data_IF_397790218823
#
_entry.id   IF_397790218823
#
_cell.length_a   1.000
_cell.length_b   1.000
_cell.length_c   1.000
_cell.angle_alpha   90.00
_cell.angle_beta   90.00
_cell.angle_gamma   90.00
#
_symmetry.space_group_name_H-M   'P 1'
#
loop_
_entity.id
_entity.type
_entity.pdbx_description
1 polymer ?
#
# COMPACT_ATOMS: atom_id res chain seq x y z
N UNK A 1 -2.72 1.57 17.11
CA UNK A 1 -2.39 2.25 16.21
C UNK A 1 -3.35 3.39 15.06
N UNK A 2 -3.63 4.48 14.90
CA UNK A 2 -4.52 4.83 14.43
C UNK A 2 -4.18 6.94 13.86
N UNK A 3 -4.52 7.01 12.98
CA UNK A 3 -4.20 8.21 12.16
C UNK A 3 -4.32 9.35 13.53
N UNK A 4 -3.43 10.25 13.57
CA UNK A 4 -3.61 11.79 14.39
C UNK A 4 -3.44 12.90 12.99
N UNK A 5 -4.34 12.99 12.20
CA UNK A 5 -4.26 14.28 11.68
C UNK A 5 -3.87 15.27 12.53
N UNK A 6 -3.03 16.57 11.79
CA UNK A 6 -3.01 17.90 11.89
C UNK A 6 -4.21 18.37 11.22
N UNK A 7 -4.88 17.97 11.23
CA UNK A 7 -6.37 19.05 10.38
C UNK A 7 -8.03 17.90 11.08
N UNK A 8 -8.66 18.56 10.92
CA UNK A 8 -9.80 18.40 11.54
C UNK A 8 -11.23 18.44 10.39
N UNK A 9 -12.21 18.12 9.66
CA UNK A 9 -13.31 18.33 8.86
C UNK A 9 -14.43 18.71 10.05
N UNK A 10 -14.59 20.20 9.36
CA UNK A 10 -15.82 20.53 10.25
C UNK A 10 -17.15 20.10 9.53
N UNK A 11 -18.05 19.81 10.60
CA UNK A 11 -19.69 19.23 10.11
C UNK A 11 -20.45 20.29 9.55
N UNK A 12 -19.99 21.49 10.18
CA UNK A 12 -21.18 22.72 9.66
C UNK A 12 -20.95 23.34 7.61
N UNK A 13 -19.15 23.37 7.99
CA UNK A 13 -19.07 23.77 6.77
C UNK A 13 -18.44 22.74 5.79
N UNK A 14 -17.89 22.02 6.15
CA UNK A 14 -17.25 21.17 5.03
C UNK A 14 -15.57 21.29 4.88
N UNK A 15 -15.56 22.92 5.54
CA UNK A 15 -13.94 22.89 5.72
C UNK A 15 -12.87 22.40 6.57
N UNK A 16 -11.84 22.38 6.08
CA UNK A 16 -10.57 21.53 6.75
C UNK A 16 -10.12 22.65 7.71
N UNK A 17 -10.32 22.35 9.38
CA UNK A 17 -9.46 23.05 10.13
C UNK A 17 -7.82 22.61 10.58
N UNK A 18 -7.07 23.31 10.63
CA UNK A 18 -5.96 23.07 11.34
C UNK A 18 -6.04 22.87 12.80
N UNK A 19 -5.67 22.04 13.09
CA UNK A 19 -5.55 21.29 14.84
C UNK A 19 -4.03 21.59 15.37
N UNK A 20 -3.96 21.50 16.53
CA UNK A 20 -2.79 21.49 17.34
C UNK A 20 -2.13 19.43 17.08
N UNK A 21 -0.97 19.56 16.90
CA UNK A 21 -0.62 18.78 16.20
C UNK A 21 -0.50 17.70 17.65
N UNK A 22 -0.59 16.46 17.57
CA UNK A 22 -0.67 15.55 18.99
C UNK A 22 0.72 15.75 19.51
N UNK A 23 1.45 15.92 20.54
CA UNK A 23 2.90 15.68 20.83
C UNK A 23 3.45 14.12 21.11
N UNK A 24 2.55 13.22 21.52
CA UNK A 24 2.37 12.08 20.96
C UNK A 24 2.62 10.76 19.94
N UNK A 25 1.95 11.81 18.90
CA UNK A 25 1.70 11.38 17.59
C UNK A 25 3.23 11.17 16.80
N UNK A 26 3.78 10.31 15.97
CA UNK A 26 4.94 10.55 15.37
C UNK A 26 4.43 11.10 14.26
N UNK A 27 5.72 11.55 13.10
CA UNK A 27 5.22 12.05 11.85
C UNK A 27 5.72 10.61 10.89
N UNK A 28 4.36 10.42 10.26
CA UNK A 28 3.88 9.49 8.85
C UNK A 28 3.92 9.86 7.77
N UNK A 29 4.98 9.58 6.68
CA UNK A 29 4.64 10.23 5.36
C UNK A 29 4.69 9.30 4.26
N UNK A 30 4.30 8.85 3.29
CA UNK A 30 3.93 7.72 2.55
C UNK A 30 3.72 8.45 1.39
N UNK A 31 4.04 8.44 0.56
CA UNK A 31 3.96 8.87 -1.33
C UNK A 31 3.63 7.82 -2.19
N UNK A 32 2.43 8.40 -2.80
CA UNK A 32 1.77 6.64 -3.51
C UNK A 32 1.62 7.32 -4.87
N UNK A 33 1.31 6.24 -5.53
CA UNK A 33 0.46 6.17 -7.02
C UNK A 33 0.29 5.00 -7.86
N UNK A 34 -0.69 5.31 -8.29
CA UNK A 34 -2.12 4.32 -8.60
C UNK A 34 -1.07 3.92 -9.65
N UNK A 35 -0.97 2.59 -10.16
CA UNK A 35 -0.58 2.17 -11.71
C UNK A 35 -1.66 1.44 -12.08
N UNK A 36 -2.73 1.05 -11.77
CA UNK A 36 -3.78 0.18 -12.31
C UNK A 36 -4.82 0.14 -11.21
N UNK A 37 -5.85 0.45 -11.69
CA UNK A 37 -7.26 0.10 -11.04
C UNK A 37 -7.96 -0.58 -12.13
N UNK A 38 -9.04 -1.34 -11.03
CA UNK A 38 -10.39 -1.96 -11.88
C UNK A 38 -11.26 -2.31 -11.12
N UNK A 39 -12.26 -1.73 -10.67
CA UNK A 39 -13.85 -1.52 -10.70
C UNK A 39 -13.84 -1.48 -8.53
N UNK A 40 -13.44 -2.16 -7.72
CA UNK A 40 -13.42 -2.15 -6.48
C UNK A 40 -11.66 -2.47 -5.58
N UNK A 41 -10.55 -2.70 -6.89
CA UNK A 41 -9.65 -2.60 -6.43
C UNK A 41 -8.26 -2.01 -7.14
N UNK A 42 -7.40 -1.69 -6.93
CA UNK A 42 -6.26 -0.87 -7.16
C UNK A 42 -4.42 -1.54 -6.69
N UNK A 43 -3.21 -1.01 -8.01
CA UNK A 43 -2.94 -1.94 -7.47
C UNK A 43 -1.73 -0.19 -7.37
N UNK A 44 -1.29 -0.11 -6.10
CA UNK A 44 -0.62 0.85 -5.80
C UNK A 44 1.17 0.99 -5.83
N UNK A 45 1.50 1.47 -6.67
CA UNK A 45 3.33 1.97 -5.73
C UNK A 45 3.55 2.69 -4.76
N UNK A 46 4.33 2.51 -3.76
CA UNK A 46 4.11 3.78 -2.15
C UNK A 46 5.70 3.47 -2.04
N UNK A 47 6.05 4.72 -1.74
CA UNK A 47 7.26 4.99 -1.18
C UNK A 47 7.01 5.36 0.39
N UNK A 48 7.43 4.94 1.05
CA UNK A 48 7.40 5.71 2.76
C UNK A 48 8.54 5.79 2.43
N UNK A 49 8.42 7.86 2.63
CA UNK A 49 9.80 8.50 3.53
C UNK A 49 9.81 8.48 4.84
N UNK A 50 8.80 7.96 5.36
CA UNK A 50 9.31 7.47 7.42
C UNK A 50 8.84 6.12 7.44
N UNK A 51 9.37 5.82 8.48
CA UNK A 51 9.71 4.27 8.69
C UNK A 51 8.83 4.08 9.78
N UNK A 52 7.18 4.65 10.40
CA UNK A 52 6.62 4.51 11.20
C UNK A 52 6.02 3.00 11.07
N UNK A 53 5.81 1.91 12.41
CA UNK A 53 5.31 0.78 12.37
C UNK A 53 4.10 0.80 11.80
N UNK A 54 4.14 0.13 10.79
CA UNK A 54 2.57 -0.01 9.89
C UNK A 54 1.95 0.67 9.05
N UNK A 55 2.68 1.53 9.39
CA UNK A 55 2.44 3.03 8.37
C UNK A 55 1.64 3.06 6.99
N UNK A 56 2.30 1.99 6.39
CA UNK A 56 1.63 1.83 5.34
C UNK A 56 0.54 1.70 5.11
N UNK A 57 -0.08 0.34 5.74
CA UNK A 57 -1.24 -0.64 6.07
C UNK A 57 -1.96 0.89 6.91
N UNK A 58 -1.87 1.60 7.84
CA UNK A 58 -2.88 2.25 8.35
C UNK A 58 -3.17 3.21 7.62
N UNK A 59 -2.16 4.00 6.41
CA UNK A 59 -2.46 4.96 5.84
C UNK A 59 -3.37 4.65 4.72
N UNK A 60 -3.34 3.87 4.02
CA UNK A 60 -4.42 2.64 3.44
C UNK A 60 -5.75 2.82 3.91
N UNK A 61 -5.62 2.72 4.92
CA UNK A 61 -6.80 1.74 5.41
C UNK A 61 -7.72 2.90 6.29
N UNK A 62 -7.02 3.88 6.94
CA UNK A 62 -7.74 4.62 7.10
C UNK A 62 -7.54 5.93 6.83
N UNK A 63 -6.43 6.53 6.08
CA UNK A 63 -6.09 7.75 5.42
C UNK A 63 -7.27 8.05 4.01
N UNK A 64 -6.92 6.80 3.34
CA UNK A 64 -7.78 6.42 1.77
C UNK A 64 -9.15 5.65 2.17
N UNK A 65 -9.40 4.97 3.43
CA UNK A 65 -10.08 4.24 3.32
C UNK A 65 -10.43 3.27 2.20
N UNK A 66 -8.79 2.41 1.93
CA UNK A 66 -8.96 1.78 0.32
C UNK A 66 -7.72 0.49 1.50
N UNK A 67 -8.31 -0.34 2.29
CA UNK A 67 -7.11 -1.34 3.06
C UNK A 67 -6.83 -2.10 2.05
N UNK A 68 -5.18 -2.75 2.37
CA UNK A 68 -4.64 -3.43 1.13
C UNK A 68 -5.40 -5.34 1.59
N UNK A 69 -5.52 -5.81 0.18
CA UNK A 69 -5.75 -6.92 0.14
C UNK A 69 -5.26 -8.39 0.76
N UNK A 70 -5.94 -8.79 2.07
CA UNK A 70 -5.64 -9.75 3.11
C UNK A 70 -4.97 -9.13 4.05
N UNK A 71 -5.44 -7.76 4.36
CA UNK A 71 -5.11 -6.81 5.73
C UNK A 71 -6.08 -6.72 6.54
N UNK A 72 -6.43 -8.27 7.23
CA UNK A 72 -7.64 -8.55 8.33
C UNK A 72 -7.50 -7.79 9.34
N UNK A 73 -5.99 -7.01 9.53
CA UNK A 73 -5.76 -6.46 11.19
C UNK A 73 -6.67 -4.59 10.70
N UNK A 74 -6.15 -4.40 9.76
CA UNK A 74 -6.73 -2.90 9.62
C UNK A 74 -8.28 -2.44 8.32
N UNK A 75 -8.50 -3.62 8.36
CA UNK A 75 -9.96 -3.80 7.20
C UNK A 75 -11.18 -3.35 8.11
N UNK A 76 -10.75 -3.52 9.06
CA UNK A 76 -12.41 -3.48 10.34
C UNK A 76 -11.97 -2.22 11.09
N UNK A 77 -12.56 -1.25 11.71
CA UNK A 77 -12.63 0.42 12.30
C UNK A 77 -12.63 -0.77 14.16
N UNK A 78 -13.26 -1.81 14.43
CA UNK A 78 -13.65 -1.66 15.95
C UNK A 78 -13.63 -2.85 16.14
N UNK A 79 -12.86 -4.18 15.03
CA UNK A 79 -12.73 -5.58 15.57
C UNK A 79 -11.91 -6.42 14.61
N UNK A 80 -11.18 -7.02 15.56
CA UNK A 80 -10.47 -8.22 14.71
C UNK A 80 -11.05 -9.01 13.96
N UNK A 81 -11.62 -9.04 12.74
CA UNK A 81 -12.37 -10.15 11.79
C UNK A 81 -11.47 -9.72 10.46
N UNK A 82 -11.51 -11.02 9.46
CA UNK A 82 -11.01 -11.15 7.87
C UNK A 82 -11.84 -10.27 7.25
N UNK A 83 -10.97 -9.70 6.23
CA UNK A 83 -11.30 -8.44 5.58
C UNK A 83 -12.56 -8.49 4.39
N UNK A 84 -13.73 -8.23 4.00
CA UNK A 84 -14.66 -8.24 4.12
C UNK A 84 -14.63 -8.13 2.73
N UNK A 85 -14.45 -8.37 1.25
CA UNK A 85 -14.69 -7.95 0.05
C UNK A 85 -15.73 -8.27 -0.64
N UNK A 86 -15.94 -6.95 -2.03
CA UNK A 86 -17.21 -6.93 -2.41
C UNK A 86 -17.22 -8.53 -3.25
N UNK A 87 -18.40 -8.38 -3.95
CA UNK A 87 -19.09 -9.85 -4.36
C UNK A 87 -18.30 -9.98 -5.72
N UNK A 88 -18.04 -8.73 -6.28
CA UNK A 88 -17.13 -8.73 -7.57
C UNK A 88 -15.68 -9.13 -7.60
N UNK A 89 -15.25 -8.58 -6.63
CA UNK A 89 -13.55 -9.32 -6.18
C UNK A 89 -13.41 -10.76 -5.49
N UNK A 90 -14.54 -10.89 -4.78
CA UNK A 90 -14.84 -12.53 -4.33
C UNK A 90 -14.54 -13.52 -5.45
N UNK A 91 -15.73 -12.85 -7.00
CA UNK A 91 -15.80 -13.65 -7.99
C UNK A 91 -14.53 -13.80 -8.78
N UNK A 92 -13.79 -12.55 -9.00
CA UNK A 92 -13.25 -12.45 -9.49
C UNK A 92 -11.85 -13.32 -9.02
N UNK A 93 -11.47 -13.55 -7.55
CA UNK A 93 -10.70 -14.28 -7.01
C UNK A 93 -10.58 -15.72 -6.94
N UNK A 94 -12.04 -15.95 -7.72
CA UNK A 94 -12.49 -17.51 -7.35
C UNK A 94 -12.50 -18.17 -5.84
N UNK A 95 -13.12 -16.91 -4.53
CA UNK A 95 -12.79 -16.67 -3.52
C UNK A 95 -14.38 -16.78 -2.93
N UNK A 96 -14.66 -18.07 -1.79
CA UNK A 96 -15.84 -17.75 -0.90
C UNK A 96 -15.69 -16.50 0.41
N UNK A 97 -16.31 -15.45 0.49
CA UNK A 97 -15.93 -14.89 2.03
C UNK A 97 -15.33 -15.51 3.27
N UNK A 98 -16.15 -16.92 3.13
CA UNK A 98 -15.14 -17.33 5.02
C UNK A 98 -14.13 -18.03 4.17
N UNK A 99 -13.24 -17.96 3.14
CA UNK A 99 -12.26 -17.78 2.38
C UNK A 99 -11.29 -17.08 2.65
N UNK A 100 -11.68 -15.76 2.93
CA UNK A 100 -10.92 -14.33 2.65
C UNK A 100 -10.06 -14.34 3.60
N UNK A 101 -10.30 -15.42 4.98
CA UNK A 101 -9.22 -15.02 6.34
C UNK A 101 -7.84 -15.57 5.74
N UNK A 102 -7.89 -16.49 4.31
CA UNK A 102 -6.96 -17.16 4.27
C UNK A 102 -5.70 -16.52 2.98
N UNK A 103 -6.45 -14.97 2.90
CA UNK A 103 -5.42 -14.15 1.72
C UNK A 103 -4.28 -13.54 2.64
N UNK A 104 -2.97 -13.74 1.73
CA UNK A 104 -1.73 -13.22 2.35
C UNK A 104 -2.18 -11.67 2.00
N UNK A 105 -1.05 -10.93 2.97
CA UNK A 105 -0.93 -9.52 2.62
C UNK A 105 -0.41 -9.77 1.21
N UNK A 106 -1.11 -8.84 0.70
CA UNK A 106 -0.49 -8.03 -0.68
C UNK A 106 -0.14 -6.71 -0.47
N UNK A 107 1.43 -6.68 0.33
CA UNK A 107 2.20 -6.27 0.33
C UNK A 107 3.46 -6.39 0.14
N UNK A 108 4.76 -5.45 -0.86
CA UNK A 108 5.10 -6.27 -1.51
C UNK A 108 6.40 -5.24 -1.41
N UNK A 109 7.94 -5.19 -0.94
CA UNK A 109 8.82 -4.97 -0.94
C UNK A 109 9.47 -4.85 -2.59
N UNK A 110 9.23 -4.33 -3.71
CA UNK A 110 9.51 -4.39 -5.17
C UNK A 110 11.30 -3.73 -5.06
N UNK A 111 11.36 -2.81 -4.68
CA UNK A 111 12.64 -1.36 -5.21
C UNK A 111 13.11 -1.15 -3.97
N UNK A 112 14.43 -1.49 -3.50
CA UNK A 112 15.22 -0.86 -2.62
C UNK A 112 16.56 0.02 -3.50
N UNK A 113 16.66 1.43 -3.08
CA UNK A 113 17.99 2.40 -3.51
C UNK A 113 18.86 2.28 -2.28
N UNK A 114 19.64 2.24 -2.45
CA UNK A 114 21.08 2.03 -1.77
C UNK A 114 21.86 3.55 -1.85
N UNK A 115 22.48 4.24 -0.72
CA UNK A 115 23.30 5.33 -1.06
C UNK A 115 24.44 4.92 -1.92
N UNK A 116 25.56 5.45 -2.23
CA UNK A 116 27.06 4.58 -2.85
C UNK A 116 27.80 4.74 -1.72
N UNK A 117 28.37 3.04 -1.55
CA UNK A 117 28.93 2.71 -0.40
C UNK A 117 30.23 3.32 -0.31
N UNK A 118 30.45 3.77 -1.33
CA UNK A 118 32.62 3.80 -1.74
C UNK A 118 32.65 5.84 -1.69
N UNK A 119 33.21 6.62 -1.48
CA UNK A 119 33.35 8.33 -1.33
C UNK A 119 33.85 8.00 -2.55
N UNK A 120 34.60 7.20 -3.57
CA UNK A 120 34.64 7.81 -5.05
C UNK A 120 33.75 7.33 -6.52
N UNK A 121 32.96 6.98 -6.02
CA UNK A 121 31.66 6.20 -7.09
C UNK A 121 30.60 7.47 -6.48
N UNK A 122 29.93 8.09 -7.16
CA UNK A 122 28.43 8.83 -7.36
C UNK A 122 27.04 7.67 -7.57
N UNK A 123 27.58 6.46 -7.83
CA UNK A 123 26.46 5.41 -8.46
C UNK A 123 25.59 4.58 -7.31
N UNK A 124 24.37 4.93 -7.48
CA UNK A 124 23.82 4.47 -6.43
C UNK A 124 22.85 2.97 -6.67
N UNK A 125 22.86 2.31 -5.87
CA UNK A 125 22.70 0.76 -5.91
C UNK A 125 21.65 0.62 -5.99
N UNK A 126 20.62 -0.02 -6.70
CA UNK A 126 19.48 -0.35 -7.03
C UNK A 126 18.59 -1.82 -7.16
N UNK A 127 18.38 -2.15 -6.23
CA UNK A 127 18.24 -3.40 -5.47
C UNK A 127 16.53 -3.81 -6.08
N UNK A 128 16.42 -5.20 -7.16
CA UNK A 128 14.54 -5.30 -7.36
C UNK A 128 14.38 -6.26 -7.14
N UNK A 129 12.91 -6.49 -6.19
CA UNK A 129 12.76 -8.13 -6.42
C UNK A 129 11.33 -8.28 -6.99
N UNK A 130 11.44 -9.51 -7.85
CA UNK A 130 10.31 -10.07 -8.42
C UNK A 130 9.05 -10.39 -7.40
N UNK A 131 7.39 -9.57 -8.05
CA UNK A 131 6.26 -10.34 -6.78
C UNK A 131 6.22 -11.71 -6.59
N UNK A 132 5.65 -11.64 -5.30
CA UNK A 132 5.77 -13.61 -4.94
C UNK A 132 4.34 -13.74 -5.85
N UNK A 133 4.64 -15.48 -6.27
CA UNK A 133 3.75 -15.92 -7.14
C UNK A 133 2.53 -15.40 -6.64
N UNK A 134 1.42 -15.88 -5.67
CA UNK A 134 0.43 -15.33 -4.79
C UNK A 134 -0.03 -13.52 -5.69
N UNK A 135 0.66 -12.97 -5.31
CA UNK A 135 0.65 -11.84 -5.70
C UNK A 135 0.53 -11.18 -7.12
N UNK A 136 1.07 -12.21 -8.12
CA UNK A 136 0.92 -12.00 -9.71
C UNK A 136 -0.50 -12.77 -9.62
N UNK A 137 -0.52 -14.07 -9.08
CA UNK A 137 -1.87 -14.49 -9.45
C UNK A 137 -2.90 -13.81 -8.73
N UNK A 138 -3.44 -12.89 -7.60
CA UNK A 138 -3.88 -12.16 -7.94
C UNK A 138 -4.82 -11.01 -8.72
N UNK A 139 -3.34 -10.67 -9.39
CA UNK A 139 -3.48 -9.20 -9.82
C UNK A 139 -3.69 -9.71 -12.16
N UNK A 140 -3.91 -11.06 -11.99
CA UNK A 140 -4.20 -11.59 -13.43
C UNK A 140 -5.87 -11.41 -13.19
N UNK A 141 -6.07 -12.25 -11.98
CA UNK A 141 -7.63 -12.78 -11.61
C UNK A 141 -8.26 -11.42 -11.64
N UNK A 142 -7.57 -10.08 -10.85
CA UNK A 142 -8.29 -8.82 -10.96
C UNK A 142 -8.07 -8.55 -12.09
N UNK A 143 -7.61 -8.68 -13.25
CA UNK A 143 -7.07 -7.85 -14.14
C UNK A 143 -6.77 -6.68 -13.95
N UNK A 144 -5.70 -6.86 -13.34
CA UNK A 144 -5.03 -5.32 -12.87
C UNK A 144 -3.44 -5.55 -13.10
N UNK A 145 -2.91 -4.43 -13.84
CA UNK A 145 -1.40 -4.20 -14.18
C UNK A 145 -0.57 -4.04 -13.94
N UNK A 146 0.50 -4.45 -13.60
CA UNK A 146 1.70 -4.24 -12.54
C UNK A 146 3.13 -3.56 -13.41
N UNK A 147 2.77 -2.86 -14.33
CA UNK A 147 4.08 -1.76 -15.02
C UNK A 147 4.95 -1.15 -13.43
N UNK A 148 5.69 -2.64 -13.08
CA UNK A 148 6.83 -1.99 -12.35
C UNK A 148 7.80 -1.96 -14.22
N UNK A 149 8.23 -0.30 -14.02
CA UNK A 149 8.67 0.14 -15.05
C UNK A 149 10.18 -0.89 -15.58
N UNK A 150 9.63 -1.59 -16.91
CA UNK A 150 10.91 -2.03 -17.40
C UNK A 150 12.05 -1.10 -17.69
N UNK A 151 12.84 -0.92 -17.15
CA UNK A 151 14.08 -0.34 -17.13
C UNK A 151 15.12 -1.81 -17.55
N UNK A 152 15.15 -2.08 -18.78
CA UNK A 152 16.14 -2.41 -19.89
C UNK A 152 17.37 -3.13 -18.81
N UNK A 153 17.87 -4.09 -19.08
CA UNK A 153 19.23 -4.40 -18.99
C UNK A 153 20.08 -3.40 -20.06
N UNK A 154 20.33 -2.35 -19.76
CA UNK A 154 21.80 -1.21 -20.74
C UNK A 154 22.46 -2.43 -20.59
N UNK A 155 22.77 -3.24 -21.35
CA UNK A 155 23.65 -3.94 -21.86
C UNK A 155 24.74 -2.77 -22.38
N UNK A 156 25.37 -2.48 -21.69
CA UNK A 156 26.98 -1.73 -22.17
C UNK A 156 27.30 -3.03 -22.99
N UNK A 157 27.58 -2.01 -24.43
CA UNK A 157 28.37 -3.02 -25.49
C UNK A 157 29.98 -2.59 -25.33
#
# INVERSE_FOLDING_TARGET
MTLAPNYRLSLEDKKLRKVRRNKVAQLAVTRYRVLSSWSTCSVLELEPITGVKHQIRVHLAYGLGCPILGDHKYSHWSKLAPQKLSLGTLKKLGLEQVKARYLPLHLHACKLTLPPINSNEEQKIHLFCKPPVFFKLSLKRLKLEFSASEQKETKTD
#
